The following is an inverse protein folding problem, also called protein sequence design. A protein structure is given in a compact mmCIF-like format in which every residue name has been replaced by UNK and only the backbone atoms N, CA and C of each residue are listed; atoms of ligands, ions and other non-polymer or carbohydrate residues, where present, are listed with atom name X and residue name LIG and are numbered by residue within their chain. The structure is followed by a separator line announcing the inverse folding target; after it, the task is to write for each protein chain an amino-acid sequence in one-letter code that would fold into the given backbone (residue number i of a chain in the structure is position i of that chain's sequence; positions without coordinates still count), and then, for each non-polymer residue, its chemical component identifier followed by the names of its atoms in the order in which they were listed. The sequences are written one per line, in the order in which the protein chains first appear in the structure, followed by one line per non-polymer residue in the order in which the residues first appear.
data_IF_490464013765
#
_entry.id   IF_490464013765
#
_cell.length_a   1.000
_cell.length_b   1.000
_cell.length_c   1.000
_cell.angle_alpha   90.00
_cell.angle_beta   90.00
_cell.angle_gamma   90.00
#
_symmetry.space_group_name_H-M   'P 1'
#
loop_
_entity.id
_entity.type
_entity.pdbx_description
1 polymer ?
#
# COMPACT_ATOMS: atom_id res chain seq x y z
N UNK A 1 0.39 32.66 11.17
CA UNK A 1 1.39 31.87 9.67
C UNK A 1 0.92 30.82 9.33
N UNK A 2 -0.21 30.94 8.55
CA UNK A 2 -0.13 29.21 8.14
C UNK A 2 1.02 28.55 7.33
N UNK A 3 2.14 29.60 7.11
CA UNK A 3 3.44 28.59 6.34
C UNK A 3 3.60 27.64 6.81
N UNK A 4 3.42 27.00 8.28
CA UNK A 4 4.19 26.30 9.08
C UNK A 4 3.26 25.02 8.87
N UNK A 5 1.86 24.93 8.13
CA UNK A 5 1.06 24.16 8.73
C UNK A 5 1.60 23.21 8.07
N UNK A 6 1.52 21.34 8.63
CA UNK A 6 1.93 20.48 8.10
C UNK A 6 1.23 20.40 6.70
N UNK A 7 2.13 19.30 5.74
CA UNK A 7 1.25 19.11 4.53
C UNK A 7 0.38 18.28 5.02
N UNK A 8 -0.76 18.07 4.12
CA UNK A 8 -2.28 17.71 4.73
C UNK A 8 -2.24 16.38 4.34
N UNK A 9 -1.58 16.33 2.71
CA UNK A 9 -1.38 15.10 2.43
C UNK A 9 -0.10 14.26 2.75
N UNK A 10 -0.38 12.70 3.34
CA UNK A 10 0.96 12.04 3.45
C UNK A 10 1.69 11.95 2.09
N UNK A 11 2.88 11.59 2.03
CA UNK A 11 3.89 11.12 0.88
C UNK A 11 2.92 9.97 0.06
N UNK A 12 2.77 8.85 1.13
CA UNK A 12 2.28 7.58 0.55
C UNK A 12 0.99 7.73 0.97
N UNK A 13 0.11 7.00 -0.56
CA UNK A 13 -1.36 6.88 0.39
C UNK A 13 -1.50 5.19 -0.34
N UNK A 14 -1.67 4.22 0.22
CA UNK A 14 -2.00 3.25 0.23
C UNK A 14 -3.22 2.42 0.59
N UNK A 15 -3.86 1.83 -0.24
CA UNK A 15 -5.32 1.08 -0.61
C UNK A 15 -5.02 -0.14 -0.31
N UNK A 16 -5.01 -1.28 0.97
CA UNK A 16 -5.56 -2.30 0.68
C UNK A 16 -5.91 -3.23 0.76
N UNK A 17 -7.11 -3.72 -0.60
CA UNK A 17 -7.99 -5.08 -0.40
C UNK A 17 -7.87 -6.35 -0.27
N UNK A 18 -8.95 -6.22 1.01
CA UNK A 18 -8.81 -7.76 1.69
C UNK A 18 -10.54 -8.52 1.31
N UNK A 19 -10.35 -10.06 1.31
CA UNK A 19 -11.61 -10.44 1.64
C UNK A 19 -11.65 -10.98 2.87
N UNK A 20 -11.81 -10.02 3.98
CA UNK A 20 -12.04 -10.67 5.27
C UNK A 20 -10.81 -11.00 6.14
N UNK A 21 -11.21 -12.06 6.98
CA UNK A 21 -10.19 -12.16 7.80
C UNK A 21 -9.27 -13.46 7.47
N UNK A 22 -8.92 -13.68 6.09
CA UNK A 22 -8.54 -14.75 5.56
C UNK A 22 -7.15 -14.63 5.80
N UNK A 23 -6.69 -15.97 5.74
CA UNK A 23 -5.33 -16.16 5.69
C UNK A 23 -4.12 -15.27 5.07
N UNK A 24 -4.61 -15.16 3.55
CA UNK A 24 -3.20 -14.47 3.09
C UNK A 24 -3.89 -12.88 3.30
N UNK A 25 -5.34 -12.57 3.80
CA UNK A 25 -5.46 -11.27 3.79
C UNK A 25 -4.69 -10.61 5.36
N UNK A 26 -4.49 -11.31 6.37
CA UNK A 26 -4.46 -11.45 7.43
C UNK A 26 -2.51 -11.01 7.06
N UNK A 27 -2.21 -12.13 6.54
CA UNK A 27 -0.22 -11.91 6.28
C UNK A 27 -0.09 -10.59 5.33
N UNK A 28 -1.29 -10.05 4.70
CA UNK A 28 -0.56 -8.67 4.07
C UNK A 28 -0.65 -7.83 4.54
N UNK A 29 -2.22 -7.73 5.46
CA UNK A 29 -2.07 -6.24 6.71
C UNK A 29 -1.09 -6.10 7.40
N UNK A 30 -0.46 -7.63 8.26
CA UNK A 30 0.71 -7.81 8.61
C UNK A 30 1.91 -7.29 8.05
N UNK A 31 2.16 -7.61 6.78
CA UNK A 31 3.20 -7.29 6.20
C UNK A 31 3.95 -5.70 5.74
N UNK A 32 2.40 -5.22 5.13
CA UNK A 32 2.57 -4.02 4.83
C UNK A 32 2.56 -3.00 6.20
N UNK A 33 1.88 -3.11 7.32
CA UNK A 33 2.08 -2.23 8.26
C UNK A 33 3.85 -2.49 8.95
N UNK A 34 3.93 -3.54 8.46
CA UNK A 34 5.36 -3.65 9.05
C UNK A 34 6.49 -3.03 8.12
N UNK A 35 6.39 -2.97 7.41
CA UNK A 35 7.29 -2.49 6.06
C UNK A 35 7.15 -0.93 6.10
N UNK A 36 6.03 -0.17 6.48
CA UNK A 36 5.28 1.12 6.30
C UNK A 36 5.80 1.56 7.65
N UNK A 37 5.93 0.67 9.53
CA UNK A 37 6.38 1.41 10.04
C UNK A 37 8.04 1.58 10.48
N UNK A 38 8.84 0.36 9.21
CA UNK A 38 10.26 0.41 9.10
C UNK A 38 10.41 1.62 8.36
N UNK A 39 10.04 2.09 7.32
CA UNK A 39 10.58 2.82 5.86
C UNK A 39 9.97 4.01 6.14
N UNK A 40 8.69 4.31 6.61
CA UNK A 40 7.19 5.51 6.05
C UNK A 40 6.84 6.17 7.50
N UNK A 41 7.59 5.46 8.13
CA UNK A 41 6.94 5.96 9.91
C UNK A 41 6.71 7.92 9.30
N UNK A 42 5.16 7.92 9.69
CA UNK A 42 4.94 9.23 10.10
C UNK A 42 4.52 10.08 8.11
N UNK A 43 4.42 9.02 6.87
CA UNK A 43 4.34 9.79 6.10
C UNK A 43 3.58 9.12 5.02
N UNK A 44 2.84 8.21 5.53
CA UNK A 44 1.87 7.31 4.92
C UNK A 44 0.49 7.48 5.42
N UNK A 45 -0.42 6.52 4.64
CA UNK A 45 -1.52 6.60 5.14
C UNK A 45 -2.10 5.01 4.33
N UNK A 46 -2.60 4.26 5.67
CA UNK A 46 -2.87 2.91 5.02
C UNK A 46 -4.42 2.68 4.97
N UNK A 47 -4.93 2.48 4.26
CA UNK A 47 -6.38 2.08 4.43
C UNK A 47 -6.39 0.86 3.63
N UNK A 48 -7.47 -0.11 4.53
CA UNK A 48 -7.62 -1.71 4.59
C UNK A 48 -9.45 -1.54 4.33
N UNK A 49 -9.46 -2.01 3.38
CA UNK A 49 -10.98 -2.24 2.37
C UNK A 49 -11.15 -3.35 2.36
N UNK A 50 -12.11 -4.29 2.80
CA UNK A 50 -12.67 -5.54 3.00
C UNK A 50 -13.48 -5.27 2.13
N UNK A 51 -13.57 -6.02 0.75
CA UNK A 51 -14.32 -5.91 -0.52
C UNK A 51 -15.67 -6.84 0.05
N UNK A 52 -15.57 -7.47 1.25
CA UNK A 52 -17.17 -8.39 1.30
C UNK A 52 -17.94 -6.17 1.96
N UNK A 53 -17.22 -6.03 2.69
CA UNK A 53 -18.36 -4.79 2.94
C UNK A 53 -18.34 -4.14 2.47
N UNK A 54 -17.67 -3.53 1.61
CA UNK A 54 -17.47 -2.87 0.38
C UNK A 54 -17.46 -2.84 -0.87
N UNK A 55 -17.99 -3.44 -1.26
CA UNK A 55 -17.71 -3.87 -2.51
C UNK A 55 -17.47 -3.39 -4.14
N UNK A 56 -18.49 -2.04 -3.58
CA UNK A 56 -17.79 -0.77 -4.58
C UNK A 56 -17.02 -0.43 -4.63
N UNK A 57 -16.25 -0.32 -3.38
CA UNK A 57 -15.18 0.20 -3.76
C UNK A 57 -13.63 -0.37 -4.46
N UNK A 58 -14.20 -1.66 -4.41
CA UNK A 58 -13.32 -2.81 -5.10
C UNK A 58 -13.66 -2.68 -6.55
N UNK A 59 -14.81 -2.70 -7.31
CA UNK A 59 -15.13 -2.58 -8.45
C UNK A 59 -14.96 -1.06 -9.29
N UNK A 60 -14.63 -0.07 -8.29
CA UNK A 60 -14.45 1.12 -8.68
C UNK A 60 -12.66 0.96 -8.68
N UNK A 61 -12.34 0.61 -8.33
CA UNK A 61 -10.63 0.58 -8.16
C UNK A 61 -10.25 -0.49 -9.53
N UNK A 62 -11.30 -1.56 -9.68
CA UNK A 62 -11.20 -2.66 -10.43
C UNK A 62 -10.26 -3.30 -10.13
N UNK A 63 -10.20 -3.85 -8.84
CA UNK A 63 -9.50 -5.00 -7.84
C UNK A 63 -10.52 -6.27 -8.28
N UNK A 64 -9.43 -7.07 -8.72
CA UNK A 64 -10.07 -8.74 -9.41
C UNK A 64 -9.51 -9.72 -8.16
N UNK A 65 -8.63 -9.65 -8.00
CA UNK A 65 -8.04 -10.25 -6.60
C UNK A 65 -7.84 -9.76 -5.67
N UNK A 66 -7.64 -10.23 -4.37
CA UNK A 66 -7.41 -10.24 -3.15
C UNK A 66 -6.52 -11.16 -2.48
N UNK A 67 -5.60 -10.56 -0.99
CA UNK A 67 -5.23 -9.26 -1.33
C UNK A 67 -4.48 -8.67 -2.16
N UNK A 68 -4.59 -7.27 -2.33
CA UNK A 68 -4.33 -6.72 -3.49
C UNK A 68 -3.86 -4.87 -2.75
N UNK A 69 -2.42 -4.35 -2.89
CA UNK A 69 -2.22 -3.55 -2.37
C UNK A 69 -2.00 -2.78 -3.34
N UNK A 70 -2.78 -1.37 -3.49
CA UNK A 70 -2.82 -0.23 -4.52
C UNK A 70 -1.89 0.94 -3.92
N UNK A 71 -0.76 1.51 -4.72
CA UNK A 71 -0.04 2.72 -3.89
C UNK A 71 -1.07 3.86 -4.87
N UNK A 72 -1.68 4.73 -4.35
CA UNK A 72 -2.29 5.50 -4.84
C UNK A 72 -1.43 6.76 -5.17
N UNK A 73 -0.46 6.87 -3.93
CA UNK A 73 0.61 8.09 -4.18
C UNK A 73 1.83 7.87 -3.48
N UNK A 74 3.18 7.93 -3.91
CA UNK A 74 3.65 8.70 -5.23
C UNK A 74 2.89 8.10 -6.74
N UNK A 75 2.32 9.03 -7.04
CA UNK A 75 2.70 8.90 -8.95
C UNK A 75 3.52 7.92 -9.51
N UNK A 76 3.60 7.37 -10.55
CA UNK A 76 2.36 6.82 -10.92
C UNK A 76 1.59 5.65 -9.92
N UNK A 77 0.26 5.37 -10.00
CA UNK A 77 -0.10 4.64 -9.42
C UNK A 77 0.15 2.62 -9.78
N UNK A 78 0.56 2.27 -8.31
CA UNK A 78 1.05 0.72 -8.87
C UNK A 78 0.25 -0.41 -7.82
N UNK A 79 0.32 -1.31 -8.46
CA UNK A 79 -0.35 -2.54 -7.60
C UNK A 79 0.51 -3.30 -7.32
N UNK A 80 0.30 -4.36 -6.26
CA UNK A 80 0.73 -5.85 -5.93
C UNK A 80 -0.54 -6.39 -5.57
N UNK A 81 -0.39 -7.55 -5.98
CA UNK A 81 -1.23 -8.77 -5.43
C UNK A 81 -1.25 -9.80 -4.82
N UNK A 82 -1.84 -9.93 -3.95
CA UNK A 82 -1.21 -11.37 -3.14
C UNK A 82 -0.95 -10.91 -1.64
N UNK A 83 -0.39 -11.80 -0.96
CA UNK A 83 -0.14 -11.46 0.31
C UNK A 83 1.04 -10.86 1.08
N UNK A 84 1.87 -10.41 -0.19
CA UNK A 84 3.13 -9.65 0.05
C UNK A 84 4.56 -10.07 0.98
N UNK A 85 4.20 -11.45 0.88
CA UNK A 85 5.49 -12.06 1.55
C UNK A 85 6.45 -11.71 0.56
N UNK A 86 6.62 -11.15 -0.81
CA UNK A 86 7.10 -10.99 -1.43
C UNK A 86 8.22 -9.58 -1.15
N UNK A 87 9.09 -9.80 -0.18
CA UNK A 87 9.59 -7.72 0.24
C UNK A 87 10.39 -7.50 -0.68
N UNK A 88 11.16 -7.92 -1.53
CA UNK A 88 11.60 -7.18 -2.98
C UNK A 88 10.79 -7.09 -3.36
N UNK A 89 9.45 -7.11 -4.27
CA UNK A 89 8.67 -6.63 -4.64
C UNK A 89 7.77 -5.64 -3.99
N UNK A 90 7.64 -5.77 -2.93
CA UNK A 90 6.86 -4.18 -1.78
C UNK A 90 7.97 -3.51 -2.20
N UNK A 91 8.82 -3.43 -1.48
CA UNK A 91 10.16 -2.18 -1.73
C UNK A 91 9.97 -1.55 -3.16
N UNK A 92 9.71 -2.70 -4.29
CA UNK A 92 10.44 -1.94 -5.15
C UNK A 92 8.59 -0.97 -5.27
N UNK A 93 7.74 -1.90 -5.13
CA UNK A 93 6.44 -0.61 -5.37
C UNK A 93 6.95 0.06 -4.91
N UNK A 94 7.13 0.27 -3.07
CA UNK A 94 6.92 2.00 -2.57
C UNK A 94 7.87 2.62 -2.92
N UNK A 95 8.75 2.62 -3.91
CA UNK A 95 10.08 2.92 -4.57
C UNK A 95 10.79 3.33 -3.42
N UNK A 96 11.74 1.85 -2.35
CA UNK A 96 12.37 2.10 -1.81
C UNK A 96 13.37 0.78 -1.54
N UNK A 97 13.43 0.38 -2.68
CA UNK A 97 14.55 -0.52 -3.03
C UNK A 97 15.46 -0.28 -3.80
N UNK A 98 16.76 0.08 -2.65
CA UNK A 98 18.06 0.87 -2.72
C UNK A 98 18.97 0.22 -2.69
N UNK A 99 18.29 -1.26 -3.11
CA UNK A 99 19.39 -2.34 -3.13
C UNK A 99 20.18 -2.38 -4.83
N UNK A 100 18.97 -2.08 -5.61
CA UNK A 100 19.57 -2.38 -7.43
C UNK A 100 20.62 -0.48 -7.25
N UNK A 101 21.72 -1.49 -8.60
CA UNK A 101 22.32 -0.07 -8.45
C UNK A 101 22.10 1.16 -9.50
N UNK A 102 22.51 2.42 -9.28
CA UNK A 102 21.54 3.04 -10.27
C UNK A 102 21.77 2.67 -11.94
N UNK A 103 21.17 3.17 -12.72
CA UNK A 103 21.01 3.43 -14.00
C UNK A 103 22.44 4.09 -14.34
N UNK A 104 23.04 3.26 -15.26
CA UNK A 104 24.36 3.88 -16.19
C UNK A 104 23.93 4.88 -16.61
#
# INVERSE_FOLDING_TARGET
MDALAPPEEPAYELYLYVTGATPNSTRAVRNIKEICEQHLTGQYTLRIIDMYQQPELAQEAQIVAAPTLVRRRPLPQRRLVGDLSNRAALLLLLGLDHSLPPAP
#
